data_IF_109160395733
#
_entry.id   IF_109160395733
#
_cell.length_a   1.000
_cell.length_b   1.000
_cell.length_c   1.000
_cell.angle_alpha   90.00
_cell.angle_beta   90.00
_cell.angle_gamma   90.00
#
_symmetry.space_group_name_H-M   'P 1'
#
loop_
_entity.id
_entity.type
_entity.pdbx_description
1 polymer ?
2 non-polymer ?
3 non-polymer ?
4 water ?
#
# COMPACT_ATOMS: atom_id res chain seq x y z
N UNK A 30 -9.36 -23.92 2.43
CA UNK A 30 -8.87 -23.37 3.69
C UNK A 30 -8.89 -21.85 3.67
N UNK A 31 -10.07 -21.27 3.92
CA UNK A 31 -10.26 -19.83 3.87
C UNK A 31 -10.49 -19.29 5.28
N UNK A 32 -9.74 -18.23 5.63
CA UNK A 32 -9.90 -17.58 6.92
C UNK A 32 -11.00 -16.54 6.88
N UNK A 33 -11.78 -16.45 7.97
CA UNK A 33 -12.82 -15.45 8.12
C UNK A 33 -12.40 -14.30 9.02
N UNK A 34 -11.13 -14.27 9.45
CA UNK A 34 -10.64 -13.14 10.24
C UNK A 34 -10.52 -11.91 9.35
N UNK A 35 -11.01 -10.78 9.84
CA UNK A 35 -10.98 -9.54 9.06
C UNK A 35 -9.57 -8.98 8.99
N UNK A 36 -9.18 -8.51 7.80
CA UNK A 36 -7.92 -7.81 7.60
C UNK A 36 -8.23 -6.56 6.79
N UNK A 37 -8.14 -5.40 7.41
CA UNK A 37 -8.48 -4.13 6.79
C UNK A 37 -7.23 -3.28 6.66
N UNK A 38 -6.86 -2.93 5.42
CA UNK A 38 -5.70 -2.10 5.15
C UNK A 38 -6.16 -0.79 4.52
N UNK A 39 -5.69 0.34 5.08
CA UNK A 39 -5.96 1.65 4.51
C UNK A 39 -4.87 2.05 3.53
N UNK A 40 -5.27 2.64 2.41
CA UNK A 40 -4.32 3.19 1.44
C UNK A 40 -4.41 4.71 1.53
N UNK A 41 -3.34 5.36 1.98
CA UNK A 41 -3.32 6.79 2.28
C UNK A 41 -2.28 7.51 1.44
N UNK A 42 -2.60 8.74 1.08
CA UNK A 42 -1.66 9.55 0.32
C UNK A 42 -2.37 10.74 -0.29
N UNK A 43 -1.56 11.70 -0.74
CA UNK A 43 -2.09 12.91 -1.33
C UNK A 43 -2.91 12.61 -2.57
N UNK A 44 -3.83 13.53 -2.87
CA UNK A 44 -4.64 13.43 -4.08
C UNK A 44 -3.76 13.34 -5.32
N UNK A 45 -4.09 12.39 -6.20
CA UNK A 45 -3.40 12.22 -7.46
C UNK A 45 -2.12 11.41 -7.46
N UNK A 46 -1.69 10.87 -6.31
CA UNK A 46 -0.44 10.11 -6.29
C UNK A 46 -0.60 8.74 -6.95
N UNK A 47 -1.82 8.25 -7.10
CA UNK A 47 -2.02 6.95 -7.74
C UNK A 47 -2.71 5.90 -6.90
N UNK A 48 -3.46 6.32 -5.87
CA UNK A 48 -4.03 5.37 -4.91
C UNK A 48 -5.05 4.44 -5.59
N UNK A 49 -5.96 5.00 -6.38
CA UNK A 49 -6.97 4.16 -7.02
C UNK A 49 -6.31 3.19 -7.99
N UNK A 50 -5.34 3.68 -8.79
CA UNK A 50 -4.61 2.82 -9.71
C UNK A 50 -3.89 1.70 -8.97
N UNK A 51 -3.31 2.01 -7.81
CA UNK A 51 -2.61 1.00 -7.03
C UNK A 51 -3.56 -0.06 -6.50
N UNK A 52 -4.73 0.35 -6.02
CA UNK A 52 -5.71 -0.63 -5.54
C UNK A 52 -6.12 -1.55 -6.68
N UNK A 53 -6.38 -0.99 -7.87
CA UNK A 53 -6.73 -1.84 -9.01
C UNK A 53 -5.60 -2.81 -9.35
N UNK A 54 -4.35 -2.33 -9.33
CA UNK A 54 -3.22 -3.22 -9.57
C UNK A 54 -3.15 -4.36 -8.55
N UNK A 55 -3.15 -4.00 -7.27
CA UNK A 55 -2.90 -5.01 -6.25
C UNK A 55 -4.07 -5.97 -6.07
N UNK A 56 -5.27 -5.59 -6.54
CA UNK A 56 -6.44 -6.45 -6.40
C UNK A 56 -6.87 -7.06 -7.72
N UNK A 57 -6.03 -6.97 -8.76
CA UNK A 57 -6.43 -7.47 -10.10
C UNK A 57 -7.84 -7.04 -10.51
N UNK A 58 -8.13 -5.75 -10.30
CA UNK A 58 -9.38 -5.07 -10.65
C UNK A 58 -10.61 -5.60 -9.90
N UNK A 59 -10.43 -6.42 -8.86
CA UNK A 59 -11.53 -6.83 -7.97
C UNK A 59 -11.78 -5.68 -7.00
N UNK A 60 -12.46 -4.66 -7.51
CA UNK A 60 -12.56 -3.35 -6.86
C UNK A 60 -13.94 -2.79 -7.08
N UNK A 61 -14.49 -2.19 -6.03
CA UNK A 61 -15.76 -1.46 -6.10
C UNK A 61 -15.46 -0.03 -5.67
N UNK A 62 -15.73 0.93 -6.55
CA UNK A 62 -15.31 2.30 -6.29
C UNK A 62 -16.32 3.31 -6.80
N UNK A 63 -16.25 4.49 -6.21
CA UNK A 63 -17.17 5.60 -6.51
C UNK A 63 -16.53 6.89 -6.00
N UNK A 64 -17.15 8.06 -6.18
CA UNK A 64 -16.52 9.30 -5.72
C UNK A 64 -16.22 9.34 -4.24
N UNK A 65 -16.92 8.57 -3.41
CA UNK A 65 -16.72 8.65 -1.97
C UNK A 65 -15.71 7.62 -1.46
N UNK A 66 -15.83 6.37 -1.89
CA UNK A 66 -14.97 5.32 -1.37
C UNK A 66 -14.65 4.30 -2.46
N UNK A 67 -13.49 3.67 -2.29
CA UNK A 67 -13.02 2.59 -3.15
C UNK A 67 -12.53 1.47 -2.24
N UNK A 68 -13.02 0.25 -2.44
CA UNK A 68 -12.53 -0.90 -1.69
C UNK A 68 -12.16 -2.01 -2.69
N UNK A 69 -10.98 -2.59 -2.49
CA UNK A 69 -10.58 -3.74 -3.28
C UNK A 69 -10.37 -4.95 -2.39
N UNK A 70 -10.43 -6.13 -3.00
CA UNK A 70 -10.10 -7.38 -2.33
C UNK A 70 -8.76 -7.88 -2.86
N UNK A 71 -7.80 -8.02 -1.97
CA UNK A 71 -6.50 -8.62 -2.31
C UNK A 71 -6.45 -9.99 -1.66
N UNK A 72 -6.59 -11.05 -2.46
CA UNK A 72 -6.52 -12.41 -1.94
C UNK A 72 -5.07 -12.74 -1.60
N UNK A 73 -4.85 -13.23 -0.38
CA UNK A 73 -3.50 -13.44 0.13
C UNK A 73 -3.41 -14.82 0.79
N UNK A 74 -2.44 -15.63 0.35
CA UNK A 74 -2.20 -16.93 0.95
C UNK A 74 -1.18 -16.76 2.07
N UNK A 75 -1.64 -16.87 3.31
CA UNK A 75 -0.80 -16.64 4.47
C UNK A 75 0.07 -17.88 4.70
N UNK A 76 1.36 -17.64 4.95
CA UNK A 76 2.37 -18.70 5.11
C UNK A 76 2.17 -19.78 4.06
N UNK A 77 2.20 -19.34 2.80
CA UNK A 77 1.94 -20.23 1.67
C UNK A 77 3.02 -21.30 1.59
N UNK A 78 2.60 -22.52 1.21
CA UNK A 78 3.51 -23.64 1.09
C UNK A 78 3.76 -24.42 2.37
N UNK A 79 2.97 -24.18 3.42
CA UNK A 79 3.09 -24.87 4.70
C UNK A 79 1.73 -25.44 5.06
N UNK A 80 1.69 -26.46 5.91
CA UNK A 80 0.38 -26.93 6.43
C UNK A 80 -0.38 -25.86 7.19
N UNK A 81 0.25 -24.72 7.51
CA UNK A 81 -0.39 -23.58 8.11
C UNK A 81 -1.06 -22.65 7.09
N UNK A 82 -1.07 -23.02 5.81
CA UNK A 82 -1.54 -22.10 4.78
C UNK A 82 -3.04 -21.86 4.92
N UNK A 83 -3.42 -20.57 4.90
CA UNK A 83 -4.81 -20.13 4.91
C UNK A 83 -4.93 -18.98 3.91
N UNK A 84 -6.08 -18.90 3.25
CA UNK A 84 -6.38 -17.78 2.36
C UNK A 84 -7.14 -16.69 3.12
N UNK A 85 -6.63 -15.45 3.03
CA UNK A 85 -7.24 -14.27 3.63
C UNK A 85 -7.76 -13.36 2.54
N UNK A 86 -8.91 -12.75 2.77
CA UNK A 86 -9.52 -11.82 1.82
C UNK A 86 -9.31 -10.41 2.37
N UNK A 87 -8.17 -9.80 2.01
CA UNK A 87 -7.76 -8.53 2.59
C UNK A 87 -8.50 -7.38 1.91
N UNK A 88 -9.04 -6.46 2.71
CA UNK A 88 -9.66 -5.24 2.19
C UNK A 88 -8.61 -4.15 2.04
N UNK A 89 -8.55 -3.55 0.86
CA UNK A 89 -7.76 -2.34 0.61
C UNK A 89 -8.73 -1.18 0.42
N UNK A 90 -8.66 -0.18 1.30
CA UNK A 90 -9.56 0.96 1.30
C UNK A 90 -8.85 2.22 0.83
N UNK A 91 -9.47 2.93 -0.11
CA UNK A 91 -8.98 4.21 -0.61
C UNK A 91 -10.15 5.19 -0.51
N UNK A 92 -10.09 6.14 0.43
CA UNK A 92 -11.19 7.09 0.61
C UNK A 92 -10.75 8.54 0.40
N UNK A 93 -9.51 8.79 -0.01
CA UNK A 93 -9.06 10.12 -0.38
C UNK A 93 -9.00 11.09 0.79
N UNK A 94 -9.14 12.36 0.47
CA UNK A 94 -9.01 13.43 1.45
C UNK A 94 -7.69 14.18 1.30
N UNK A 95 -7.43 15.05 2.26
CA UNK A 95 -6.18 15.82 2.24
C UNK A 95 -5.77 16.17 3.67
N UNK A 96 -4.46 16.18 3.89
CA UNK A 96 -3.92 16.53 5.20
C UNK A 96 -3.67 18.04 5.26
N UNK A 103 -6.74 19.12 4.66
CA UNK A 103 -7.89 19.59 5.44
C UNK A 103 -9.01 18.56 5.47
N UNK A 104 -9.29 17.94 4.31
CA UNK A 104 -10.39 16.99 4.19
C UNK A 104 -10.11 15.74 5.03
N UNK A 105 -10.97 15.49 6.01
CA UNK A 105 -10.83 14.35 6.91
C UNK A 105 -11.90 13.31 6.60
N UNK A 106 -11.50 12.04 6.57
CA UNK A 106 -12.41 10.93 6.36
C UNK A 106 -12.33 9.93 7.51
N UNK A 107 -12.21 10.44 8.75
CA UNK A 107 -11.88 9.58 9.90
C UNK A 107 -12.94 8.52 10.19
N UNK A 108 -14.18 8.70 9.73
CA UNK A 108 -15.21 7.69 9.91
C UNK A 108 -14.88 6.40 9.17
N UNK A 109 -13.92 6.45 8.24
CA UNK A 109 -13.50 5.28 7.48
C UNK A 109 -12.27 4.60 8.07
N UNK A 110 -11.71 5.17 9.14
CA UNK A 110 -10.45 4.71 9.69
C UNK A 110 -10.63 3.77 10.89
N UNK A 111 -11.81 3.16 11.02
CA UNK A 111 -12.08 2.25 12.11
C UNK A 111 -11.62 0.82 11.79
N UNK A 112 -11.12 0.14 12.82
CA UNK A 112 -10.73 -1.27 12.73
C UNK A 112 -9.66 -1.53 11.67
N UNK A 113 -8.68 -0.63 11.59
CA UNK A 113 -7.61 -0.73 10.60
C UNK A 113 -6.49 -1.59 11.15
N UNK A 114 -6.01 -2.54 10.33
CA UNK A 114 -4.94 -3.46 10.73
C UNK A 114 -3.59 -3.14 10.08
N UNK A 115 -3.58 -2.33 9.02
CA UNK A 115 -2.32 -1.99 8.36
C UNK A 115 -2.54 -0.79 7.47
N UNK A 116 -1.45 -0.12 7.13
CA UNK A 116 -1.51 1.11 6.35
C UNK A 116 -0.47 1.05 5.23
N UNK A 117 -0.91 1.33 4.00
CA UNK A 117 -0.02 1.53 2.85
C UNK A 117 0.06 3.04 2.63
N UNK A 118 1.28 3.59 2.73
CA UNK A 118 1.51 5.00 2.53
C UNK A 118 2.03 5.21 1.12
N UNK A 119 1.30 5.97 0.31
CA UNK A 119 1.56 6.10 -1.12
C UNK A 119 2.08 7.49 -1.40
N UNK A 120 3.21 7.58 -2.11
CA UNK A 120 3.75 8.85 -2.58
C UNK A 120 4.11 8.74 -4.06
N UNK A 121 4.04 9.89 -4.73
CA UNK A 121 4.35 10.03 -6.14
C UNK A 121 5.84 10.38 -6.29
N UNK A 122 6.61 9.49 -6.93
CA UNK A 122 8.06 9.68 -6.99
C UNK A 122 8.47 10.93 -7.76
N UNK A 123 7.58 11.48 -8.58
CA UNK A 123 7.85 12.75 -9.26
C UNK A 123 7.42 13.96 -8.45
N UNK A 124 6.89 13.78 -7.25
CA UNK A 124 6.42 14.88 -6.41
C UNK A 124 6.98 14.69 -5.00
N UNK A 125 8.12 15.33 -4.70
CA UNK A 125 8.72 15.17 -3.40
C UNK A 125 7.80 15.62 -2.27
N UNK A 126 6.90 16.57 -2.55
CA UNK A 126 6.01 17.04 -1.49
C UNK A 126 5.07 15.93 -1.01
N UNK A 127 4.66 15.02 -1.91
CA UNK A 127 3.77 13.96 -1.48
C UNK A 127 4.46 13.01 -0.50
N UNK A 128 5.79 12.90 -0.54
CA UNK A 128 6.47 12.06 0.43
C UNK A 128 6.61 12.76 1.78
N UNK A 129 6.73 14.08 1.78
CA UNK A 129 6.81 14.81 3.05
C UNK A 129 5.51 14.71 3.83
N UNK A 130 4.38 14.50 3.15
CA UNK A 130 3.08 14.44 3.79
C UNK A 130 2.75 13.08 4.39
N UNK A 131 3.59 12.06 4.16
CA UNK A 131 3.25 10.73 4.68
C UNK A 131 3.22 10.70 6.20
N UNK A 132 4.09 11.49 6.86
CA UNK A 132 4.04 11.51 8.31
C UNK A 132 2.68 11.98 8.81
N UNK A 133 2.17 13.08 8.24
CA UNK A 133 0.85 13.58 8.61
C UNK A 133 -0.24 12.56 8.28
N UNK A 134 -0.12 11.87 7.14
CA UNK A 134 -1.12 10.85 6.81
C UNK A 134 -1.12 9.75 7.86
N UNK A 135 0.07 9.34 8.33
CA UNK A 135 0.15 8.26 9.31
C UNK A 135 -0.50 8.68 10.63
N UNK A 136 -0.52 9.98 10.91
CA UNK A 136 -1.14 10.45 12.14
C UNK A 136 -2.67 10.42 12.08
N UNK A 137 -3.25 10.42 10.88
CA UNK A 137 -4.70 10.36 10.74
C UNK A 137 -5.29 9.11 11.37
N UNK A 138 -4.50 8.05 11.50
CA UNK A 138 -4.96 6.81 12.11
C UNK A 138 -4.41 6.68 13.52
N UNK A 163 4.15 2.84 18.06
CA UNK A 163 2.91 2.26 17.53
C UNK A 163 3.16 0.84 17.01
N UNK A 164 2.08 0.09 16.82
CA UNK A 164 2.17 -1.30 16.42
C UNK A 164 1.56 -1.61 15.06
N UNK A 165 0.82 -0.68 14.45
CA UNK A 165 0.15 -0.96 13.18
C UNK A 165 1.20 -1.02 12.06
N UNK A 166 1.37 -2.14 11.38
CA UNK A 166 2.38 -2.23 10.31
C UNK A 166 2.15 -1.24 9.17
N UNK A 167 3.26 -0.77 8.60
CA UNK A 167 3.27 0.21 7.52
C UNK A 167 4.08 -0.29 6.34
N UNK A 168 3.66 0.10 5.14
CA UNK A 168 4.35 -0.16 3.89
C UNK A 168 4.39 1.14 3.09
N UNK A 169 5.55 1.49 2.53
CA UNK A 169 5.67 2.73 1.76
C UNK A 169 5.80 2.37 0.28
N UNK A 170 4.89 2.89 -0.54
CA UNK A 170 4.87 2.58 -1.96
C UNK A 170 5.02 3.87 -2.76
N UNK A 171 6.07 3.93 -3.59
CA UNK A 171 6.25 5.03 -4.52
C UNK A 171 5.72 4.69 -5.90
N UNK A 172 4.95 5.61 -6.47
CA UNK A 172 4.33 5.43 -7.77
C UNK A 172 5.05 6.24 -8.83
N UNK A 173 4.68 5.96 -10.09
CA UNK A 173 5.19 6.68 -11.27
C UNK A 173 6.70 6.52 -11.44
N UNK A 174 7.20 5.32 -11.07
CA UNK A 174 8.61 5.01 -11.32
C UNK A 174 8.96 5.11 -12.80
N UNK A 175 7.98 4.86 -13.67
CA UNK A 175 8.19 4.92 -15.11
C UNK A 175 8.48 6.34 -15.60
N UNK A 176 8.15 7.35 -14.81
CA UNK A 176 8.37 8.75 -15.17
C UNK A 176 9.69 9.31 -14.65
N UNK A 177 10.54 8.47 -14.06
CA UNK A 177 11.84 8.89 -13.54
C UNK A 177 12.92 8.36 -14.47
N UNK A 178 13.78 9.27 -14.95
CA UNK A 178 14.84 8.89 -15.87
C UNK A 178 15.92 8.07 -15.17
N UNK A 179 16.60 7.22 -15.95
CA UNK A 179 17.62 6.35 -15.39
C UNK A 179 18.72 7.15 -14.69
N UNK A 180 18.94 8.40 -15.12
CA UNK A 180 19.95 9.24 -14.48
C UNK A 180 19.54 9.63 -13.07
N UNK A 181 18.40 10.32 -12.94
CA UNK A 181 17.87 10.78 -11.65
C UNK A 181 17.27 9.66 -10.82
N UNK A 182 17.22 8.42 -11.36
CA UNK A 182 16.57 7.34 -10.64
C UNK A 182 17.34 6.94 -9.39
N UNK A 183 18.67 6.88 -9.47
CA UNK A 183 19.46 6.43 -8.32
C UNK A 183 19.27 7.36 -7.13
N UNK A 184 19.17 8.65 -7.39
CA UNK A 184 19.04 9.62 -6.30
C UNK A 184 17.68 9.55 -5.64
N UNK A 185 16.62 9.43 -6.46
CA UNK A 185 15.27 9.27 -5.90
C UNK A 185 15.19 8.02 -5.05
N UNK A 186 15.76 6.91 -5.53
CA UNK A 186 15.65 5.64 -4.82
C UNK A 186 16.48 5.63 -3.54
N UNK A 187 17.64 6.30 -3.52
CA UNK A 187 18.35 6.42 -2.25
C UNK A 187 17.47 7.16 -1.24
N UNK A 188 16.83 8.25 -1.68
CA UNK A 188 16.02 9.04 -0.76
C UNK A 188 14.79 8.25 -0.30
N UNK A 189 14.22 7.42 -1.17
CA UNK A 189 13.02 6.70 -0.74
C UNK A 189 13.36 5.57 0.23
N UNK A 190 14.58 5.02 0.13
CA UNK A 190 15.04 4.06 1.14
C UNK A 190 15.11 4.72 2.52
N UNK A 191 15.63 5.95 2.59
CA UNK A 191 15.66 6.68 3.85
C UNK A 191 14.25 6.95 4.36
N UNK A 192 13.37 7.39 3.46
CA UNK A 192 11.97 7.64 3.79
C UNK A 192 11.33 6.42 4.42
N UNK A 193 11.51 5.26 3.79
CA UNK A 193 10.88 4.04 4.33
C UNK A 193 11.44 3.72 5.71
N UNK A 194 12.74 3.96 5.92
CA UNK A 194 13.34 3.71 7.23
C UNK A 194 12.68 4.54 8.31
N UNK A 195 12.29 5.77 7.97
CA UNK A 195 11.60 6.65 8.92
C UNK A 195 10.32 6.02 9.47
N UNK A 196 9.69 5.13 8.70
CA UNK A 196 8.43 4.52 9.12
C UNK A 196 8.60 3.08 9.54
N UNK A 197 9.85 2.64 9.73
CA UNK A 197 10.18 1.24 10.02
C UNK A 197 9.44 0.30 9.07
N UNK A 198 9.55 0.59 7.78
CA UNK A 198 8.71 -0.05 6.77
C UNK A 198 9.56 -0.45 5.58
N UNK A 199 9.11 -1.48 4.87
CA UNK A 199 9.69 -1.77 3.57
C UNK A 199 9.12 -0.83 2.51
N UNK A 200 9.82 -0.73 1.39
CA UNK A 200 9.46 0.18 0.32
C UNK A 200 9.30 -0.59 -0.98
N UNK A 201 8.30 -0.20 -1.76
CA UNK A 201 8.08 -0.71 -3.10
C UNK A 201 7.94 0.49 -4.01
N UNK A 202 8.70 0.51 -5.10
CA UNK A 202 8.56 1.55 -6.10
C UNK A 202 8.14 0.93 -7.42
N UNK A 203 7.11 1.48 -8.05
CA UNK A 203 6.55 0.82 -9.21
C UNK A 203 5.79 1.79 -10.11
N UNK A 204 5.37 1.25 -11.26
CA UNK A 204 4.42 1.87 -12.18
C UNK A 204 3.07 1.17 -11.98
N UNK A 205 2.10 1.91 -11.43
CA UNK A 205 0.77 1.35 -11.15
C UNK A 205 0.04 0.89 -12.40
N UNK A 206 0.38 1.43 -13.57
CA UNK A 206 -0.32 1.14 -14.81
C UNK A 206 0.23 -0.09 -15.52
N UNK A 207 1.29 -0.68 -15.00
CA UNK A 207 1.92 -1.86 -15.59
C UNK A 207 1.57 -3.08 -14.75
N UNK A 208 0.75 -4.02 -15.23
CA UNK A 208 0.39 -5.18 -14.39
C UNK A 208 1.58 -6.06 -14.02
N UNK A 209 2.71 -5.96 -14.73
CA UNK A 209 3.87 -6.74 -14.33
C UNK A 209 4.55 -6.20 -13.08
N UNK A 210 4.16 -5.00 -12.62
CA UNK A 210 4.82 -4.35 -11.48
C UNK A 210 4.78 -5.19 -10.22
N UNK A 211 3.71 -5.94 -10.00
CA UNK A 211 3.60 -6.80 -8.82
C UNK A 211 3.28 -8.24 -9.22
N UNK A 212 3.95 -8.74 -10.27
CA UNK A 212 3.66 -10.09 -10.74
C UNK A 212 4.00 -11.12 -9.68
N UNK A 213 3.25 -12.23 -9.69
CA UNK A 213 3.51 -13.33 -8.79
C UNK A 213 4.96 -13.78 -8.90
N UNK A 214 5.64 -13.88 -7.76
CA UNK A 214 7.01 -14.32 -7.73
C UNK A 214 8.05 -13.22 -7.83
N UNK A 215 7.64 -12.00 -8.16
CA UNK A 215 8.58 -10.88 -8.26
C UNK A 215 9.02 -10.41 -6.88
N UNK A 216 10.11 -9.63 -6.87
CA UNK A 216 10.57 -9.04 -5.62
C UNK A 216 9.48 -8.17 -4.99
N UNK A 217 8.79 -7.36 -5.79
CA UNK A 217 7.72 -6.51 -5.26
C UNK A 217 6.64 -7.36 -4.61
N UNK A 218 6.28 -8.49 -5.24
CA UNK A 218 5.19 -9.30 -4.70
C UNK A 218 5.62 -9.98 -3.39
N UNK A 219 6.89 -10.39 -3.30
CA UNK A 219 7.40 -10.95 -2.05
C UNK A 219 7.34 -9.91 -0.93
N UNK A 220 7.72 -8.67 -1.21
CA UNK A 220 7.64 -7.61 -0.20
C UNK A 220 6.20 -7.34 0.22
N UNK A 221 5.27 -7.27 -0.73
CA UNK A 221 3.87 -7.06 -0.37
C UNK A 221 3.37 -8.23 0.48
N UNK A 222 3.75 -9.45 0.09
CA UNK A 222 3.30 -10.63 0.82
C UNK A 222 3.84 -10.62 2.24
N UNK A 223 5.11 -10.23 2.40
CA UNK A 223 5.69 -10.09 3.73
C UNK A 223 4.90 -9.07 4.56
N UNK A 224 4.52 -7.95 3.95
CA UNK A 224 3.74 -6.93 4.65
C UNK A 224 2.39 -7.49 5.10
N UNK A 225 1.69 -8.19 4.20
CA UNK A 225 0.39 -8.76 4.57
C UNK A 225 0.53 -9.80 5.67
N UNK A 226 1.57 -10.64 5.60
CA UNK A 226 1.84 -11.60 6.68
C UNK A 226 1.99 -10.90 8.02
N UNK A 227 2.71 -9.77 8.05
CA UNK A 227 2.93 -9.07 9.31
C UNK A 227 1.64 -8.48 9.84
N UNK A 228 0.81 -7.89 8.95
CA UNK A 228 -0.49 -7.37 9.34
C UNK A 228 -1.32 -8.46 10.00
N UNK A 229 -1.33 -9.64 9.40
CA UNK A 229 -2.11 -10.75 9.93
C UNK A 229 -1.56 -11.20 11.28
N UNK A 230 -0.23 -11.22 11.42
CA UNK A 230 0.41 -11.68 12.66
C UNK A 230 0.20 -10.69 13.80
N UNK A 231 0.45 -9.41 13.56
CA UNK A 231 0.27 -8.41 14.60
C UNK A 231 -1.15 -8.43 15.15
N UNK A 232 -2.14 -8.59 14.27
CA UNK A 232 -3.53 -8.60 14.71
C UNK A 232 -3.86 -9.90 15.42
#
# INVERSE_FOLDING_TARGET
MSYYHHHHHHDYDIPTTENLYFQGAMDPEFASLDRVKVLVLGDSGVGKSSLVHLLCHNQVLGNPSWTVGCSVHDYKEGTPEEKTYYIELWDVGGSVGSASSVKSTRAVFYNSVNGIILVHDLTNKKSSQNLYRWSLEVLNRDAVPTGVLVTNGDYDREQFADNQIPLLVIGTKLDQIHETKRHEVLIRTAFLAEDFNAEEINLDCTNPRSSAAGSSNAVKLSRFFDKVIEKRYFFREGNQI
#
